data_IF_687371140035
#
_entry.id   IF_687371140035
#
_cell.length_a   1.000
_cell.length_b   1.000
_cell.length_c   1.000
_cell.angle_alpha   90.00
_cell.angle_beta   90.00
_cell.angle_gamma   90.00
#
_symmetry.space_group_name_H-M   'P 1'
#
loop_
_entity.id
_entity.type
_entity.pdbx_description
1 polymer ?
#
# COMPACT_ATOMS: atom_id res chain seq x y z
N UNK A 1 -11.62 22.13 0.80
CA UNK A 1 -11.34 21.35 2.24
C UNK A 1 -11.94 21.72 3.39
N UNK A 2 -11.43 23.26 3.94
CA UNK A 2 -12.22 23.66 5.69
C UNK A 2 -13.44 23.59 5.59
N UNK A 3 -14.34 24.16 4.38
CA UNK A 3 -15.83 23.94 4.47
C UNK A 3 -16.48 22.48 4.51
N UNK A 4 -16.01 21.57 3.69
CA UNK A 4 -16.23 20.01 3.81
C UNK A 4 -16.01 19.24 5.33
N UNK A 5 -15.21 19.62 5.82
CA UNK A 5 -14.44 19.30 7.06
C UNK A 5 -15.51 20.06 8.29
N UNK A 6 -16.03 20.68 7.90
CA UNK A 6 -16.68 21.83 9.11
C UNK A 6 -18.15 21.39 9.56
N UNK A 7 -18.49 20.73 7.85
CA UNK A 7 -19.73 19.97 7.06
C UNK A 7 -19.68 18.90 8.20
N UNK A 8 -18.73 18.49 8.22
CA UNK A 8 -18.41 16.64 8.85
C UNK A 8 -17.88 16.71 10.11
N UNK A 9 -17.83 18.00 11.06
CA UNK A 9 -17.02 18.12 12.05
C UNK A 9 -16.45 17.87 12.16
N UNK A 10 -14.86 17.65 10.88
CA UNK A 10 -13.91 16.95 10.87
C UNK A 10 -12.67 18.14 11.65
N UNK A 11 -11.85 17.91 12.82
CA UNK A 11 -11.32 18.99 13.32
C UNK A 11 -9.93 18.60 13.16
N UNK A 12 -9.59 19.51 12.31
CA UNK A 12 -7.94 19.64 11.66
C UNK A 12 -7.28 20.46 12.98
N UNK A 13 -6.02 19.92 13.53
CA UNK A 13 -5.36 20.53 14.66
C UNK A 13 -4.43 21.86 13.88
N UNK A 14 -3.51 21.17 12.73
CA UNK A 14 -3.59 22.55 12.07
C UNK A 14 -3.90 21.81 10.10
N UNK A 15 -4.23 23.34 9.19
CA UNK A 15 -4.10 22.79 7.84
C UNK A 15 -3.18 23.69 7.40
N UNK A 16 -2.21 23.16 6.55
CA UNK A 16 -1.06 23.49 5.71
C UNK A 16 -1.29 23.50 4.46
N UNK A 17 -1.11 24.59 3.45
CA UNK A 17 -1.05 24.58 2.20
C UNK A 17 0.55 24.66 1.87
N UNK A 18 1.35 24.09 1.10
CA UNK A 18 2.50 24.11 1.08
C UNK A 18 2.85 24.65 -0.45
N UNK A 19 3.90 25.72 -1.08
CA UNK A 19 4.32 25.68 -2.24
C UNK A 19 5.85 25.11 -2.53
N UNK A 20 6.26 23.97 -2.63
CA UNK A 20 7.96 24.28 -1.89
C UNK A 20 8.28 25.28 -3.16
N UNK A 21 8.30 25.39 -4.34
CA UNK A 21 8.69 26.38 -5.18
C UNK A 21 8.98 27.65 -4.40
N UNK A 22 8.04 28.05 -3.16
CA UNK A 22 8.36 29.75 -2.59
C UNK A 22 8.70 29.52 -1.40
N UNK A 23 8.98 28.55 -0.77
CA UNK A 23 9.67 28.40 0.07
C UNK A 23 11.23 28.34 0.78
N UNK A 24 12.35 27.96 1.77
CA UNK A 24 13.21 27.73 2.18
C UNK A 24 13.40 26.58 2.72
N UNK A 25 12.03 25.79 2.95
CA UNK A 25 11.49 24.85 3.73
C UNK A 25 11.37 23.60 2.64
N UNK A 26 11.98 22.27 3.16
CA UNK A 26 11.57 21.28 2.25
C UNK A 26 10.15 20.62 2.38
N UNK A 27 8.96 20.30 1.98
CA UNK A 27 7.82 19.66 2.07
C UNK A 27 8.51 18.45 3.47
N UNK A 28 9.95 17.74 3.09
CA UNK A 28 9.93 16.89 4.23
C UNK A 28 10.25 17.69 5.51
N UNK A 29 10.84 18.56 5.78
CA UNK A 29 11.36 19.17 6.90
C UNK A 29 10.00 19.34 7.42
N UNK A 30 8.65 20.12 6.77
CA UNK A 30 7.54 20.37 7.55
C UNK A 30 6.84 19.03 8.38
N UNK A 31 6.73 18.10 7.66
CA UNK A 31 6.25 16.80 7.77
C UNK A 31 7.00 16.05 9.12
N UNK A 32 8.53 16.33 9.56
CA UNK A 32 8.78 15.82 10.23
C UNK A 32 8.91 16.60 11.60
N UNK A 33 8.63 17.78 11.23
CA UNK A 33 7.79 18.78 12.33
C UNK A 33 6.67 19.01 12.62
N UNK A 34 5.64 18.17 12.20
CA UNK A 34 4.30 17.83 11.80
C UNK A 34 4.00 16.64 13.05
N UNK A 35 4.96 15.97 12.40
CA UNK A 35 4.81 14.28 12.98
C UNK A 35 5.49 14.47 14.38
N UNK A 36 5.96 15.22 14.96
CA UNK A 36 6.83 15.61 16.08
C UNK A 36 5.64 15.80 17.20
N UNK A 37 4.79 16.88 16.88
CA UNK A 37 3.88 17.71 17.69
C UNK A 37 2.71 16.57 18.42
N UNK A 38 2.55 17.01 19.46
CA UNK A 38 1.79 16.15 20.93
C UNK A 38 -0.15 16.17 20.09
N UNK A 39 -0.10 18.20 19.64
CA UNK A 39 -1.74 17.67 19.61
C UNK A 39 -1.96 17.42 18.03
N UNK A 40 -0.72 16.64 17.37
CA UNK A 40 -1.23 16.05 16.22
C UNK A 40 -1.55 14.89 16.05
N UNK A 41 -2.49 14.22 15.64
CA UNK A 41 -2.83 12.59 16.16
C UNK A 41 -3.04 11.73 15.19
N UNK A 42 -2.67 12.11 13.84
CA UNK A 42 -1.98 11.65 12.31
C UNK A 42 -2.23 12.78 10.86
N UNK A 43 -1.45 12.30 9.94
CA UNK A 43 -1.23 12.97 9.27
C UNK A 43 -2.23 12.80 8.24
N UNK A 44 -2.15 13.55 7.08
CA UNK A 44 -3.65 13.60 5.64
C UNK A 44 -2.35 14.17 5.16
N UNK A 45 -1.80 13.46 3.92
CA UNK A 45 -0.74 14.32 3.13
C UNK A 45 -1.10 14.26 1.63
N UNK A 46 -1.39 15.39 1.07
CA UNK A 46 -1.62 15.59 0.02
C UNK A 46 -0.37 16.19 -1.21
N UNK A 47 -0.01 15.07 -2.07
CA UNK A 47 0.79 15.55 -2.98
C UNK A 47 0.78 15.65 -4.18
N UNK A 48 0.95 17.01 -4.91
CA UNK A 48 0.89 17.13 -6.23
C UNK A 48 1.93 17.68 -7.19
N UNK A 49 3.24 17.84 -6.31
CA UNK A 49 5.06 18.06 -6.56
C UNK A 49 5.54 17.42 -5.53
N UNK A 50 6.76 16.86 -6.29
CA UNK A 50 7.91 16.77 -5.56
C UNK A 50 9.07 17.46 -5.71
N UNK A 51 9.24 17.77 -4.43
CA UNK A 51 10.55 18.68 -4.55
C UNK A 51 11.97 17.77 -3.92
N UNK A 52 12.26 16.94 -2.56
CA UNK A 52 12.97 16.25 -2.55
C UNK A 52 12.61 14.98 -1.92
N UNK A 53 12.36 13.96 -3.13
CA UNK A 53 11.55 12.84 -2.69
C UNK A 53 12.18 12.21 -1.81
N UNK A 54 14.16 12.11 -1.54
CA UNK A 54 14.24 11.39 -0.63
C UNK A 54 13.88 11.72 1.01
N UNK A 55 14.24 12.58 1.21
CA UNK A 55 13.80 13.48 2.20
C UNK A 55 12.30 13.28 2.95
N UNK A 56 11.53 13.80 1.80
CA UNK A 56 10.08 13.52 1.94
C UNK A 56 9.90 11.74 2.02
N UNK A 57 10.23 11.00 1.80
CA UNK A 57 10.05 9.63 1.71
C UNK A 57 10.48 9.52 3.21
N UNK A 58 11.54 9.85 3.78
CA UNK A 58 12.40 9.78 4.76
C UNK A 58 11.20 9.80 6.11
N UNK A 59 10.57 11.44 5.77
CA UNK A 59 9.87 11.98 6.86
C UNK A 59 8.56 11.31 6.64
N UNK A 60 8.56 10.78 5.81
CA UNK A 60 7.07 9.96 5.75
C UNK A 60 7.19 8.84 6.56
N UNK A 61 8.27 8.00 6.52
CA UNK A 61 8.63 6.55 6.94
C UNK A 61 8.56 7.31 8.37
N UNK A 62 9.15 8.30 8.65
CA UNK A 62 9.60 9.05 10.46
C UNK A 62 7.92 9.26 10.95
N UNK A 63 7.18 9.53 10.37
CA UNK A 63 6.48 10.22 10.77
C UNK A 63 5.01 9.04 10.82
N UNK A 64 5.35 7.90 10.32
CA UNK A 64 4.36 6.83 9.86
C UNK A 64 4.87 5.41 10.81
N UNK A 65 6.17 6.03 11.69
CA UNK A 65 6.82 4.90 12.78
C UNK A 65 5.51 5.98 13.88
N UNK A 66 5.70 6.82 14.48
CA UNK A 66 4.41 7.64 15.71
C UNK A 66 3.41 7.13 15.00
N UNK A 67 2.78 8.07 14.07
CA UNK A 67 1.46 8.19 13.64
C UNK A 67 0.94 7.34 12.50
N UNK A 68 -0.64 7.68 12.49
CA UNK A 68 -1.06 7.33 11.08
C UNK A 68 -0.98 8.28 10.16
N UNK A 69 -0.10 8.14 9.22
CA UNK A 69 0.01 8.91 7.49
C UNK A 69 -0.82 8.31 6.43
N UNK A 70 -1.47 9.03 5.93
CA UNK A 70 -2.36 8.88 4.54
C UNK A 70 -1.68 9.30 3.38
N UNK A 71 -1.23 9.35 2.52
CA UNK A 71 -1.26 10.13 1.39
C UNK A 71 -1.76 9.42 0.20
N UNK A 72 -2.53 11.08 -0.72
CA UNK A 72 -3.17 11.31 -1.74
C UNK A 72 -2.15 11.66 -2.79
N UNK A 73 -1.44 10.74 -3.37
CA UNK A 73 -0.27 11.49 -4.83
C UNK A 73 -1.57 11.91 -5.72
N UNK A 74 -1.31 13.02 -6.34
CA UNK A 74 -1.84 13.24 -7.68
C UNK A 74 -0.43 14.22 -8.50
N UNK A 75 0.52 13.63 -8.71
CA UNK A 75 1.50 14.02 -9.37
C UNK A 75 1.29 13.87 -11.17
N UNK A 76 1.35 14.99 -11.40
CA UNK A 76 1.30 14.92 -13.02
C UNK A 76 1.46 14.04 -13.88
N UNK A 77 3.15 13.36 -13.56
CA UNK A 77 3.73 12.31 -14.17
C UNK A 77 3.38 10.59 -13.57
N UNK A 78 2.59 10.12 -14.64
CA UNK A 78 1.83 9.18 -13.78
C UNK A 78 2.67 7.64 -13.77
N UNK A 79 3.90 7.76 -14.36
CA UNK A 79 4.96 6.69 -14.02
C UNK A 79 5.59 7.26 -12.84
N UNK A 80 6.03 8.21 -12.64
CA UNK A 80 6.47 9.32 -11.46
C UNK A 80 5.31 8.99 -9.64
N UNK A 81 3.96 8.71 -10.38
CA UNK A 81 3.27 8.66 -9.62
C UNK A 81 2.99 6.82 -8.97
N UNK A 82 3.38 6.30 -9.97
CA UNK A 82 3.34 4.91 -9.53
C UNK A 82 4.49 4.39 -8.85
N UNK A 83 5.95 4.91 -9.26
CA UNK A 83 6.88 4.72 -8.81
C UNK A 83 6.82 5.23 -6.83
N UNK A 84 6.64 6.14 -7.01
CA UNK A 84 6.23 7.11 -5.66
C UNK A 84 5.02 6.44 -4.55
N UNK A 85 4.17 5.69 -5.26
CA UNK A 85 3.19 4.50 -4.76
C UNK A 85 4.21 3.57 -4.07
N UNK A 86 4.66 2.97 -4.89
CA UNK A 86 5.63 1.55 -4.72
C UNK A 86 6.30 2.20 -3.32
N UNK A 87 7.68 3.37 -3.55
CA UNK A 87 8.03 3.59 -2.60
C UNK A 87 7.35 3.54 -0.85
N UNK A 88 6.11 4.48 -0.83
CA UNK A 88 5.48 4.43 0.03
C UNK A 88 4.67 3.02 0.52
N UNK A 89 4.22 2.19 -0.62
CA UNK A 89 3.84 0.79 -0.32
C UNK A 89 4.59 0.15 0.62
N UNK A 90 6.02 0.12 0.33
CA UNK A 90 7.43 -0.82 0.65
C UNK A 90 7.29 -0.36 2.17
N UNK A 91 7.32 0.92 2.54
CA UNK A 91 7.48 1.51 3.98
C UNK A 91 6.11 1.55 4.40
N UNK A 92 4.68 0.55 3.84
CA UNK A 92 3.75 0.25 4.56
C UNK A 92 3.17 1.70 5.25
N UNK A 93 3.08 2.62 4.14
CA UNK A 93 2.69 4.17 4.26
C UNK A 93 1.04 3.94 3.52
N UNK A 94 0.10 4.19 3.92
CA UNK A 94 -1.08 3.79 3.53
C UNK A 94 -1.20 5.02 2.19
N UNK A 95 -1.59 4.61 1.07
CA UNK A 95 -1.46 5.59 0.03
C UNK A 95 -3.49 5.36 -0.93
N UNK A 96 -3.80 5.98 -0.90
CA UNK A 96 -5.35 6.32 -1.33
C UNK A 96 -5.45 7.16 -2.77
N UNK A 97 -6.18 6.47 -3.78
CA UNK A 97 -6.18 6.98 -5.10
C UNK A 97 -7.48 7.98 -5.58
N UNK A 98 -7.95 8.51 -4.58
CA UNK A 98 -9.43 9.02 -5.11
C UNK A 98 -9.56 9.71 -3.35
N UNK A 99 -10.25 11.12 -3.35
CA UNK A 99 -10.70 12.26 -2.85
C UNK A 99 -11.75 11.66 -1.78
N UNK A 100 -12.80 10.90 -2.09
CA UNK A 100 -13.45 10.23 -1.31
C UNK A 100 -12.35 9.28 -0.43
N UNK A 101 -11.67 8.63 -0.86
CA UNK A 101 -11.03 7.65 -0.16
C UNK A 101 -10.11 8.23 0.86
N UNK A 102 -9.41 9.66 0.67
CA UNK A 102 -9.27 10.50 1.26
C UNK A 102 -9.76 11.05 2.24
N UNK A 103 -11.08 11.83 2.09
CA UNK A 103 -11.91 12.09 2.96
C UNK A 103 -12.29 10.97 4.35
N UNK A 104 -12.70 9.63 3.90
CA UNK A 104 -12.89 8.70 4.89
C UNK A 104 -11.97 8.29 5.47
N UNK A 105 -10.48 8.11 5.24
CA UNK A 105 -9.55 8.09 5.85
C UNK A 105 -9.44 8.89 6.89
N UNK A 106 -9.64 10.62 6.65
CA UNK A 106 -9.88 11.46 7.55
C UNK A 106 -11.07 11.00 8.78
N UNK A 107 -11.95 10.48 8.31
CA UNK A 107 -13.10 10.58 9.00
C UNK A 107 -12.76 9.79 10.24
N UNK A 108 -12.20 8.28 9.80
CA UNK A 108 -11.97 7.00 10.29
C UNK A 108 -11.40 7.63 11.12
N UNK A 109 -9.71 8.59 11.02
CA UNK A 109 -8.60 8.51 12.18
C UNK A 109 -9.61 9.49 12.91
N UNK A 110 -10.15 10.53 12.79
CA UNK A 110 -10.72 11.43 14.04
C UNK A 110 -11.77 10.08 15.08
N UNK A 111 -12.14 9.35 14.05
CA UNK A 111 -13.18 8.40 15.17
C UNK A 111 -12.25 7.76 15.82
N UNK A 112 -10.78 7.32 15.69
CA UNK A 112 -10.24 7.12 16.73
C UNK A 112 -10.26 5.42 16.48
N UNK A 113 -11.07 4.82 15.85
CA UNK A 113 -11.47 3.58 15.27
C UNK A 113 -10.50 2.14 14.59
N UNK A 114 -9.99 0.85 15.42
CA UNK A 114 -9.56 0.14 14.56
C UNK A 114 -10.07 -1.30 14.17
N UNK A 115 -10.02 -1.53 12.80
CA UNK A 115 -10.70 -2.55 12.71
C UNK A 115 -10.39 -4.02 14.03
N UNK A 116 -11.57 -5.00 13.37
CA UNK A 116 -11.09 -5.94 14.33
C UNK A 116 -11.09 -7.55 13.59
N UNK A 117 -11.05 -7.21 11.99
CA UNK A 117 -11.52 -8.37 11.01
C UNK A 117 -12.07 -7.77 10.23
N UNK A 118 -12.91 -9.09 9.27
CA UNK A 118 -13.43 -8.96 7.92
C UNK A 118 -14.31 -9.25 8.08
N UNK A 119 -15.20 -9.46 8.75
CA UNK A 119 -16.42 -10.18 9.15
C UNK A 119 -17.28 -9.14 9.76
N UNK A 120 -18.24 -9.21 8.63
CA UNK A 120 -19.40 -7.83 8.39
C UNK A 120 -21.13 -8.53 8.94
N UNK A 121 -21.18 -8.33 9.69
CA UNK A 121 -22.63 -8.03 9.95
C UNK A 121 -23.61 -7.23 9.77
N UNK A 122 -24.61 -7.60 8.84
CA UNK A 122 -25.36 -6.80 8.09
C UNK A 122 -26.81 -6.70 8.66
N UNK A 123 -27.35 -5.47 8.56
CA UNK A 123 -28.70 -5.42 9.86
C UNK A 123 -29.18 -4.04 8.89
N UNK A 124 -30.62 -4.44 8.53
CA UNK A 124 -31.92 -2.90 8.37
C UNK A 124 -32.92 -3.45 7.83
N UNK A 125 -33.68 -2.40 7.91
CA UNK A 125 -34.92 -2.53 7.31
C UNK A 125 -35.46 -2.57 6.31
N UNK A 126 -34.67 -2.51 4.82
CA UNK A 126 -34.29 -2.07 3.83
C UNK A 126 -34.12 -4.04 2.86
N UNK A 127 -34.64 -4.69 2.85
CA UNK A 127 -33.99 -6.31 2.66
C UNK A 127 -33.79 -5.90 1.31
N UNK A 128 -33.84 -5.65 -0.09
CA UNK A 128 -33.29 -5.20 -1.09
C UNK A 128 -31.40 -4.46 -1.13
N UNK A 129 -31.59 -3.56 -0.75
CA UNK A 129 -30.46 -3.03 -0.46
C UNK A 129 -29.14 -3.46 0.59
N UNK A 130 -30.23 -4.44 1.61
CA UNK A 130 -29.05 -4.87 2.93
C UNK A 130 -28.37 -6.28 1.56
N UNK A 131 -28.95 -7.06 1.16
CA UNK A 131 -29.02 -7.71 0.27
C UNK A 131 -27.62 -7.32 -0.80
N UNK A 132 -28.14 -6.21 -1.54
CA UNK A 132 -27.15 -5.63 -2.48
C UNK A 132 -26.02 -5.54 -1.90
N UNK A 133 -25.64 -4.95 -0.52
CA UNK A 133 -24.53 -4.91 0.32
C UNK A 133 -23.48 -5.84 0.87
N UNK A 134 -24.29 -7.01 0.76
CA UNK A 134 -23.49 -8.53 0.76
C UNK A 134 -23.14 -8.93 -0.92
N UNK A 135 -23.93 -8.70 -1.75
CA UNK A 135 -23.99 -8.93 -3.11
C UNK A 135 -21.81 -8.49 -3.18
N UNK A 136 -22.03 -6.85 -2.69
CA UNK A 136 -21.00 -6.11 -2.97
C UNK A 136 -20.09 -6.34 -1.95
N UNK A 137 -19.82 -7.27 -0.98
CA UNK A 137 -18.84 -7.36 -0.15
C UNK A 137 -17.63 -8.82 -1.25
N UNK A 138 -18.67 -9.39 -2.03
CA UNK A 138 -17.53 -10.38 -3.03
C UNK A 138 -16.48 -9.60 -3.61
N UNK A 139 -16.81 -8.04 -3.64
CA UNK A 139 -16.07 -7.44 -5.03
C UNK A 139 -15.24 -6.43 -3.40
N UNK A 140 -14.82 -6.83 -2.45
CA UNK A 140 -14.20 -6.33 -0.71
C UNK A 140 -13.05 -7.67 -0.47
N UNK A 141 -12.30 -7.02 0.13
CA UNK A 141 -11.72 -8.15 1.06
C UNK A 141 -11.91 -8.29 2.44
N UNK A 142 -13.34 -7.99 2.79
CA UNK A 142 -14.66 -7.93 3.89
C UNK A 142 -15.26 -9.42 3.27
N UNK A 143 -16.25 -9.81 4.54
CA UNK A 143 -16.64 -11.27 4.34
C UNK A 143 -17.45 -11.25 5.47
N UNK A 144 -18.92 -11.47 4.97
CA UNK A 144 -20.33 -11.46 5.98
C UNK A 144 -20.32 -12.76 6.40
N UNK A 145 -20.80 -12.53 7.73
CA UNK A 145 -20.27 -12.61 9.27
C UNK A 145 -21.38 -13.77 9.24
N UNK A 146 -21.42 -14.85 10.19
CA UNK A 146 -22.02 -15.13 10.26
C UNK A 146 -23.39 -15.23 11.02
N UNK A 147 -24.72 -15.56 10.73
CA UNK A 147 -26.11 -15.39 11.28
C UNK A 147 -26.35 -15.12 12.69
N UNK A 148 -26.55 -14.16 13.47
CA UNK A 148 -26.42 -13.52 14.36
C UNK A 148 -27.90 -13.81 15.18
N UNK A 149 -28.00 -15.19 15.73
CA UNK A 149 -29.32 -15.81 16.35
C UNK A 149 -30.05 -15.12 17.62
N UNK A 150 -28.79 -14.62 18.49
CA UNK A 150 -29.71 -13.52 19.49
C UNK A 150 -30.16 -12.40 19.19
N UNK A 151 -29.55 -11.71 17.84
CA UNK A 151 -30.07 -10.58 17.11
C UNK A 151 -31.85 -10.97 16.63
N UNK A 152 -31.54 -12.21 16.29
CA UNK A 152 -32.96 -13.01 15.07
C UNK A 152 -34.05 -13.02 16.47
N UNK A 153 -33.98 -13.78 17.44
CA UNK A 153 -35.16 -13.51 18.41
C UNK A 153 -35.58 -12.77 19.16
N UNK A 154 -34.81 -11.26 18.93
CA UNK A 154 -35.30 -10.29 19.51
C UNK A 154 -36.06 -9.38 19.05
N UNK A 155 -37.30 -10.33 17.19
CA UNK A 155 -37.89 -9.37 16.08
C UNK A 155 -39.28 -10.86 16.88
N UNK A 156 -40.47 -10.10 16.50
CA UNK A 156 -41.46 -10.48 16.62
C UNK A 156 -42.31 -11.68 16.17
N UNK A 157 -41.23 -11.90 14.81
CA UNK A 157 -41.77 -13.64 14.46
C UNK A 157 -40.70 -14.56 14.27
N UNK A 158 -39.57 -14.67 15.80
CA UNK A 158 -38.57 -15.00 15.75
C UNK A 158 -37.87 -16.07 14.40
N UNK A 159 -37.19 -14.69 13.24
CA UNK A 159 -37.44 -14.94 11.86
C UNK A 159 -35.82 -15.60 11.94
N UNK A 160 -35.73 -16.19 11.13
CA UNK A 160 -34.37 -17.28 10.91
C UNK A 160 -33.63 -16.29 10.92
N UNK A 161 -32.73 -16.66 11.59
CA UNK A 161 -30.81 -16.09 11.56
C UNK A 161 -30.71 -16.09 9.96
N UNK A 162 -30.34 -15.02 9.68
CA UNK A 162 -29.84 -14.77 8.56
C UNK A 162 -28.52 -13.68 8.31
N UNK A 163 -27.74 -13.42 7.61
CA UNK A 163 -26.82 -12.36 7.59
C UNK A 163 -26.96 -12.03 5.99
N UNK A 164 -27.61 -11.12 4.88
CA UNK A 164 -27.79 -9.81 5.64
C UNK A 164 -29.42 -9.98 7.04
N UNK A 165 -29.71 -9.38 8.08
CA UNK A 165 -30.51 -9.75 9.49
C UNK A 165 -31.78 -9.07 9.12
N UNK A 166 -32.83 -8.81 8.18
CA UNK A 166 -34.01 -8.33 7.50
C UNK A 166 -34.64 -8.04 8.84
N UNK A 167 -34.99 -6.42 8.81
CA UNK A 167 -35.36 -6.30 9.90
C UNK A 167 -37.16 -5.33 9.71
N UNK A 168 -37.86 -5.81 9.81
CA UNK A 168 -39.44 -5.68 9.19
C UNK A 168 -39.28 -3.99 9.41
N UNK A 169 -40.16 -2.85 8.16
CA UNK A 169 -40.30 -2.15 8.23
C UNK A 169 -40.92 -1.12 9.30
N UNK A 170 -41.99 -1.71 10.03
CA UNK A 170 -42.33 -1.29 11.36
C UNK A 170 -41.56 -1.62 12.59
N UNK A 171 -40.06 -2.11 12.49
CA UNK A 171 -39.76 -2.05 13.58
C UNK A 171 -39.42 -1.01 14.36
N UNK A 172 -39.59 -0.87 15.60
CA UNK A 172 -39.66 0.23 16.29
C UNK A 172 -37.65 -0.04 16.85
N UNK A 173 -37.81 1.99 17.05
CA UNK A 173 -36.52 2.46 17.29
C UNK A 173 -35.51 1.14 18.51
N UNK A 174 -36.24 0.85 19.88
CA UNK A 174 -35.73 0.49 20.85
C UNK A 174 -35.59 -0.85 20.07
N UNK A 175 -36.12 -2.00 19.52
CA UNK A 175 -35.70 -3.53 19.07
C UNK A 175 -34.29 -3.29 17.98
N UNK A 176 -34.49 -1.79 16.85
CA UNK A 176 -33.15 -1.75 16.00
C UNK A 176 -32.28 -1.81 16.97
N UNK A 177 -32.30 -1.05 17.77
CA UNK A 177 -30.99 -0.96 18.54
C UNK A 177 -30.40 -1.98 19.42
N UNK A 178 -31.43 -2.65 19.79
CA UNK A 178 -31.33 -3.97 20.84
C UNK A 178 -30.59 -5.19 19.25
N UNK A 179 -31.32 -5.21 18.07
CA UNK A 179 -30.54 -5.71 17.27
C UNK A 179 -29.09 -5.70 17.05
N UNK A 180 -28.60 -4.37 16.98
CA UNK A 180 -27.35 -4.01 16.80
C UNK A 180 -26.48 -4.53 17.83
N UNK A 181 -26.84 -3.88 18.87
CA UNK A 181 -26.44 -4.30 19.98
C UNK A 181 -25.44 -5.76 19.90
N UNK A 182 -26.59 -6.49 20.06
CA UNK A 182 -26.65 -8.07 19.82
C UNK A 182 -25.48 -8.36 18.80
N UNK A 183 -25.71 -7.99 17.71
CA UNK A 183 -24.69 -7.94 16.53
C UNK A 183 -23.17 -7.73 16.83
N UNK A 184 -23.13 -6.26 17.77
CA UNK A 184 -22.18 -5.48 18.47
C UNK A 184 -21.39 -6.78 19.54
N UNK A 185 -22.41 -7.35 20.24
CA UNK A 185 -21.57 -8.56 21.20
C UNK A 185 -21.52 -9.93 20.33
N UNK A 186 -21.59 -10.47 19.63
CA UNK A 186 -21.20 -11.62 18.71
C UNK A 186 -19.64 -11.52 18.75
N UNK A 187 -18.87 -12.36 18.91
CA UNK A 187 -17.45 -12.23 18.77
C UNK A 187 -17.23 -12.89 17.59
N UNK A 188 -18.07 -13.65 16.52
CA UNK A 188 -18.12 -14.01 15.38
C UNK A 188 -18.47 -12.84 14.38
N UNK A 189 -18.70 -11.52 14.88
CA UNK A 189 -18.54 -10.26 14.21
C UNK A 189 -17.53 -9.30 14.16
N UNK A 190 -16.90 -9.09 13.16
CA UNK A 190 -15.39 -8.12 13.82
C UNK A 190 -16.53 -6.56 13.16
N UNK A 191 -17.55 -6.32 12.47
CA UNK A 191 -17.68 -4.93 12.15
C UNK A 191 -19.58 -5.25 11.75
N UNK A 192 -20.56 -4.35 11.93
CA UNK A 192 -21.51 -3.92 11.87
C UNK A 192 -22.12 -3.25 11.09
N UNK A 193 -22.82 -3.63 10.15
CA UNK A 193 -23.62 -2.56 8.71
C UNK A 193 -25.02 -2.05 9.25
N UNK A 194 -25.43 -1.06 9.63
CA UNK A 194 -26.58 -1.29 9.95
C UNK A 194 -27.95 0.01 9.12
N UNK A 195 -28.48 -0.42 8.26
CA UNK A 195 -29.42 0.38 7.56
C UNK A 195 -30.37 0.60 8.07
N UNK A 196 -30.61 2.01 7.88
CA UNK A 196 -32.29 2.58 8.21
C UNK A 196 -33.17 3.22 7.40
N UNK A 197 -34.34 3.31 6.59
CA UNK A 197 -34.96 3.87 5.67
C UNK A 197 -36.39 4.02 6.89
N UNK A 198 -36.30 4.80 7.05
CA UNK A 198 -37.50 5.72 8.35
C UNK A 198 -38.66 6.17 7.20
N UNK A 199 -40.21 6.01 7.42
CA UNK A 199 -40.85 6.91 7.36
C UNK A 199 -41.56 7.92 7.53
N UNK A 200 -40.82 8.59 8.95
CA UNK A 200 -40.87 9.48 9.35
C UNK A 200 -40.56 10.24 9.87
N UNK A 201 -39.53 11.75 10.08
CA UNK A 201 -38.60 12.15 10.58
C UNK A 201 -38.45 12.03 11.87
N UNK A 202 -39.31 11.86 13.28
CA UNK A 202 -39.46 11.68 14.30
C UNK A 202 -38.71 10.73 14.74
N UNK A 203 -39.07 9.32 13.97
CA UNK A 203 -38.54 7.71 14.43
C UNK A 203 -37.00 7.32 13.84
N UNK A 204 -36.91 8.18 12.96
CA UNK A 204 -35.29 8.20 12.02
C UNK A 204 -34.20 9.24 13.06
N UNK A 205 -34.61 10.40 14.02
CA UNK A 205 -33.87 10.89 14.76
C UNK A 205 -33.81 9.64 16.43
N UNK A 206 -35.00 9.30 17.07
CA UNK A 206 -34.88 8.35 18.16
C UNK A 206 -33.91 7.71 17.73
N UNK A 207 -34.06 6.78 16.90
CA UNK A 207 -33.44 5.55 16.29
C UNK A 207 -31.84 6.20 16.27
N UNK A 208 -31.51 7.06 15.54
CA UNK A 208 -30.08 8.02 15.26
C UNK A 208 -29.64 7.65 16.62
N UNK A 209 -30.34 8.15 17.88
CA UNK A 209 -30.08 8.60 18.61
C UNK A 209 -29.95 7.40 19.79
N UNK A 210 -30.79 6.35 20.24
CA UNK A 210 -30.26 4.73 20.53
C UNK A 210 -29.00 4.35 20.24
N UNK A 211 -29.11 4.09 18.86
CA UNK A 211 -27.98 3.07 18.01
C UNK A 211 -26.66 3.84 18.20
N UNK A 212 -26.36 5.50 18.08
CA UNK A 212 -25.26 6.14 18.44
C UNK A 212 -25.00 6.21 20.14
N UNK A 213 -25.36 5.71 20.98
CA UNK A 213 -25.42 5.39 21.87
C UNK A 213 -24.41 4.37 22.55
N UNK A 214 -24.43 3.35 20.98
CA UNK A 214 -24.03 1.69 20.98
C UNK A 214 -22.70 1.90 20.88
N UNK A 215 -22.49 3.10 20.06
CA UNK A 215 -20.80 3.05 19.73
C UNK A 215 -19.49 3.39 20.82
N UNK A 216 -20.24 4.03 21.43
CA UNK A 216 -19.35 4.14 22.95
C UNK A 216 -18.61 3.13 24.10
N UNK A 217 -20.05 1.73 23.78
CA UNK A 217 -19.70 1.14 25.08
C UNK A 217 -19.24 0.38 23.98
N UNK A 218 -19.10 -0.27 22.52
CA UNK A 218 -18.49 -1.31 22.31
C UNK A 218 -17.19 -0.74 20.83
N UNK A 219 -15.65 -1.69 21.04
CA UNK A 219 -14.19 -1.48 19.97
C UNK A 219 -14.94 -1.39 18.70
N UNK A 220 -15.91 -2.50 18.43
CA UNK A 220 -16.13 -3.14 16.91
C UNK A 220 -16.84 -1.49 16.28
N UNK A 221 -16.26 -1.07 14.83
CA UNK A 221 -16.65 -0.07 14.49
C UNK A 221 -18.45 -0.32 14.13
N UNK A 222 -19.11 0.39 14.11
CA UNK A 222 -20.48 0.33 13.53
C UNK A 222 -20.65 1.48 12.42
N UNK A 223 -20.80 0.82 11.59
CA UNK A 223 -21.45 1.36 10.30
C UNK A 223 -23.35 2.28 10.16
N UNK A 224 -23.19 3.22 10.01
CA UNK A 224 -24.77 3.59 9.62
C UNK A 224 -24.93 4.26 8.29
N UNK A 225 -26.05 3.64 7.78
CA UNK A 225 -26.47 4.42 6.55
C UNK A 225 -27.89 4.92 6.91
N UNK A 226 -28.31 5.73 6.76
CA UNK A 226 -29.58 6.98 7.04
C UNK A 226 -29.64 6.71 4.77
N UNK A 227 -31.23 6.18 5.44
CA UNK A 227 -31.13 6.43 3.77
C UNK A 227 -33.04 7.31 3.57
N UNK A 228 -32.80 7.96 2.13
CA UNK A 228 -34.47 8.81 2.24
C UNK A 228 -33.90 9.52 2.87
N UNK A 229 -35.93 9.59 3.25
CA UNK A 229 -36.28 10.72 4.72
C UNK A 229 -35.84 10.45 5.88
N UNK A 230 -35.16 9.62 6.09
CA UNK A 230 -34.46 9.85 7.54
C UNK A 230 -33.23 10.14 7.88
N UNK A 231 -32.56 10.49 6.49
CA UNK A 231 -31.16 11.31 6.89
C UNK A 231 -31.66 13.10 6.63
N UNK A 232 -32.48 13.26 7.93
CA UNK A 232 -32.36 14.78 8.38
C UNK A 232 -31.06 16.02 8.47
N UNK A 233 -31.05 16.65 8.45
CA UNK A 233 -30.00 17.49 9.01
C UNK A 233 -29.45 17.40 10.14
N UNK A 234 -30.91 17.07 11.27
CA UNK A 234 -30.55 16.89 12.73
C UNK A 234 -29.70 15.65 13.09
N UNK A 235 -30.09 14.15 12.52
CA UNK A 235 -29.21 13.08 12.62
C UNK A 235 -27.97 13.15 12.06
N UNK A 236 -27.77 13.82 11.12
CA UNK A 236 -26.31 14.27 10.66
C UNK A 236 -25.46 14.54 11.76
N UNK A 237 -26.22 16.05 11.98
CA UNK A 237 -25.87 16.85 13.50
C UNK A 237 -25.21 16.06 14.00
N UNK A 238 -25.96 15.07 15.15
CA UNK A 238 -25.78 14.14 15.73
C UNK A 238 -24.95 13.11 15.97
N UNK A 239 -24.57 12.40 14.40
CA UNK A 239 -23.62 11.79 13.94
C UNK A 239 -22.29 12.27 14.04
N UNK A 240 -22.54 13.14 13.67
CA UNK A 240 -20.71 13.81 14.01
C UNK A 240 -20.71 14.49 15.34
N UNK A 241 -21.74 15.13 16.15
CA UNK A 241 -21.61 14.79 17.45
C UNK A 241 -20.67 14.22 18.09
N UNK A 242 -21.29 13.01 17.97
CA UNK A 242 -21.00 11.67 18.44
C UNK A 242 -20.02 10.52 17.68
N UNK A 243 -18.94 11.51 16.50
CA UNK A 243 -17.99 11.13 16.05
C UNK A 243 -18.40 9.87 15.28
N UNK A 244 -19.42 9.74 15.20
CA UNK A 244 -19.84 7.93 14.60
C UNK A 244 -19.59 8.21 12.59
N UNK A 245 -19.42 7.15 12.47
CA UNK A 245 -19.40 6.20 10.75
C UNK A 245 -20.56 6.33 10.39
N UNK A 246 -21.29 7.50 9.95
CA UNK A 246 -22.42 7.35 8.99
C UNK A 246 -22.28 7.90 7.42
N UNK A 247 -22.58 7.30 6.90
CA UNK A 247 -23.32 7.31 5.41
C UNK A 247 -24.26 7.63 5.10
N UNK A 248 -24.39 7.87 3.61
CA UNK A 248 -25.74 8.35 2.82
C UNK A 248 -25.98 6.99 2.12
N UNK A 249 -25.13 6.29 1.61
CA UNK A 249 -25.03 5.13 0.76
C UNK A 249 -23.96 3.96 1.34
N UNK A 250 -24.77 2.76 2.12
CA UNK A 250 -24.09 1.44 2.11
C UNK A 250 -22.89 1.30 1.37
N UNK A 251 -22.57 1.59 0.24
CA UNK A 251 -21.47 1.40 -0.68
C UNK A 251 -20.36 1.73 -0.20
N UNK A 252 -20.30 3.36 0.31
CA UNK A 252 -19.61 3.93 1.22
C UNK A 252 -18.96 3.43 2.47
N UNK A 253 -19.84 2.76 3.24
CA UNK A 253 -19.94 2.16 4.20
C UNK A 253 -18.67 0.96 4.46
N UNK A 254 -19.51 0.09 3.41
CA UNK A 254 -18.16 -0.67 3.24
C UNK A 254 -16.80 -0.60 2.91
N UNK A 255 -16.69 0.02 1.84
CA UNK A 255 -15.61 0.76 1.17
C UNK A 255 -14.57 1.38 2.29
N UNK A 256 -15.29 2.36 3.35
CA UNK A 256 -14.78 2.47 4.55
C UNK A 256 -14.22 1.81 5.25
N UNK A 257 -14.86 0.75 5.89
CA UNK A 257 -14.75 -0.44 6.37
C UNK A 257 -13.15 -1.53 5.82
N UNK A 258 -13.32 -1.53 4.68
CA UNK A 258 -12.39 -2.19 3.45
C UNK A 258 -11.61 -1.33 3.33
N UNK A 259 -11.11 -0.11 3.81
CA UNK A 259 -10.23 0.39 3.81
C UNK A 259 -9.77 0.88 5.69
N UNK A 260 -10.47 0.96 6.48
CA UNK A 260 -10.01 0.39 8.06
C UNK A 260 -9.27 -0.52 8.30
N UNK A 261 -9.77 -1.76 7.17
CA UNK A 261 -8.86 -3.06 7.38
C UNK A 261 -7.37 -3.02 6.74
N UNK A 262 -7.46 -2.58 5.39
CA UNK A 262 -6.24 -2.17 4.55
C UNK A 262 -5.32 -1.45 5.81
N UNK A 263 -5.50 -0.24 6.18
CA UNK A 263 -5.07 0.66 7.06
C UNK A 263 -4.60 -0.50 8.55
N UNK A 264 -5.17 -0.85 9.00
CA UNK A 264 -5.00 -2.08 10.15
C UNK A 264 -3.80 -3.29 10.00
N UNK A 265 -4.03 -3.52 8.22
CA UNK A 265 -2.86 -3.98 7.75
C UNK A 265 -1.49 -3.90 8.11
N UNK A 266 -1.89 -3.02 7.31
CA UNK A 266 -0.20 -1.71 7.19
C UNK A 266 0.15 -1.54 8.62
N UNK A 267 -0.54 -1.22 9.16
CA UNK A 267 -0.39 -0.70 10.79
C UNK A 267 0.31 -1.96 11.64
N UNK A 268 0.02 -3.54 11.15
CA UNK A 268 0.45 -4.83 11.43
C UNK A 268 1.74 -5.29 10.99
N UNK A 269 2.00 -4.57 9.64
CA UNK A 269 2.61 -5.06 8.54
C UNK A 269 4.17 -4.48 9.24
N UNK A 270 4.53 -3.25 9.65
CA UNK A 270 5.14 -2.60 10.18
C UNK A 270 6.10 -2.72 11.84
N UNK A 271 5.28 -3.63 11.93
CA UNK A 271 6.03 -4.93 13.56
C UNK A 271 6.43 -6.25 12.31
N UNK A 272 6.15 -6.62 11.45
CA UNK A 272 6.87 -7.90 10.69
C UNK A 272 7.99 -7.70 10.37
N UNK A 273 9.26 -8.12 11.02
CA UNK A 273 10.39 -8.77 9.67
C UNK A 273 9.91 -9.12 8.58
N UNK A 274 10.54 -8.58 7.32
CA UNK A 274 10.46 -9.39 5.83
C UNK A 274 10.82 -10.19 6.13
N UNK A 275 10.24 -11.27 4.78
CA UNK A 275 10.69 -12.70 4.63
C UNK A 275 12.17 -12.51 4.46
N UNK A 276 13.28 -13.45 5.03
CA UNK A 276 14.29 -13.61 4.32
C UNK A 276 14.57 -14.45 3.48
N UNK A 277 15.63 -13.71 2.22
CA UNK A 277 16.13 -14.09 0.86
C UNK A 277 17.47 -14.60 1.34
N UNK A 278 18.01 -15.17 0.72
CA UNK A 278 19.66 -15.55 0.88
C UNK A 278 20.42 -14.75 -0.03
N UNK A 279 20.73 -13.41 -0.81
CA UNK A 279 21.35 -12.92 -1.33
C UNK A 279 22.95 -12.99 -1.53
N UNK A 280 23.84 -13.81 -1.23
CA UNK A 280 25.05 -14.29 -0.87
C UNK A 280 25.46 -14.55 -2.12
N UNK A 281 24.89 -15.27 -3.01
CA UNK A 281 25.32 -16.08 -3.83
C UNK A 281 25.36 -14.47 -5.10
N UNK A 282 23.80 -13.79 -5.15
CA UNK A 282 24.18 -12.88 -6.16
C UNK A 282 24.85 -11.93 -5.76
N UNK A 283 25.17 -11.54 -4.70
CA UNK A 283 26.37 -10.59 -4.00
C UNK A 283 27.56 -11.15 -4.82
N UNK A 284 28.10 -12.38 -4.72
CA UNK A 284 29.19 -13.34 -5.20
C UNK A 284 29.55 -13.06 -6.66
N UNK A 285 28.20 -13.29 -7.13
CA UNK A 285 28.02 -13.27 -8.56
C UNK A 285 28.28 -11.84 -9.08
N UNK A 286 28.27 -10.63 -8.79
CA UNK A 286 28.58 -9.33 -8.92
C UNK A 286 29.99 -9.07 -8.66
N UNK A 287 30.73 -9.71 -7.76
CA UNK A 287 32.02 -9.26 -7.89
C UNK A 287 33.01 -9.40 -8.79
N UNK A 288 32.78 -10.54 -9.65
CA UNK A 288 33.07 -10.57 -10.68
C UNK A 288 33.35 -9.77 -11.99
N UNK A 289 32.01 -9.13 -12.49
CA UNK A 289 31.79 -8.60 -13.32
C UNK A 289 32.31 -6.67 -13.32
N UNK A 290 31.98 -6.38 -11.84
CA UNK A 290 32.75 -5.79 -10.86
C UNK A 290 34.63 -4.99 -10.91
N UNK A 291 34.88 -6.17 -10.76
CA UNK A 291 36.54 -6.08 -10.51
C UNK A 291 36.76 -6.27 -12.18
N UNK A 292 36.32 -6.75 -13.19
CA UNK A 292 36.68 -6.46 -14.88
C UNK A 292 36.15 -5.19 -15.18
N UNK A 293 35.04 -4.14 -14.90
CA UNK A 293 34.34 -3.26 -15.57
C UNK A 293 35.36 -2.36 -14.93
N UNK A 294 35.91 -2.38 -13.86
CA UNK A 294 36.37 -1.24 -12.65
C UNK A 294 37.62 -0.68 -13.18
N UNK A 295 38.43 -1.92 -13.66
CA UNK A 295 39.82 -1.74 -14.38
C UNK A 295 40.26 -1.45 -15.99
N UNK A 296 38.57 -1.16 -16.65
CA UNK A 296 38.72 -0.99 -17.89
C UNK A 296 37.23 -0.16 -18.56
N UNK A 297 36.65 0.63 -17.53
CA UNK A 297 36.34 1.58 -17.59
C UNK A 297 37.20 2.82 -18.36
N UNK A 298 37.04 3.72 -19.53
CA UNK A 298 37.83 4.82 -19.73
C UNK A 298 36.81 5.82 -18.61
N UNK A 299 37.59 7.45 -18.20
CA UNK A 299 37.27 8.45 -17.95
C UNK A 299 36.52 8.98 -19.04
N UNK A 300 34.99 8.17 -19.27
CA UNK A 300 34.42 8.92 -20.27
C UNK A 300 33.09 9.22 -19.47
N UNK A 301 32.72 11.02 -20.00
CA UNK A 301 31.56 11.83 -19.88
C UNK A 301 30.15 10.70 -20.15
N UNK A 302 30.13 10.01 -21.31
CA UNK A 302 28.95 9.67 -21.77
C UNK A 302 29.11 7.86 -21.63
N UNK A 303 27.71 7.70 -21.38
CA UNK A 303 27.33 6.38 -21.46
C UNK A 303 27.58 5.43 -22.95
N UNK A 304 28.48 4.37 -22.06
CA UNK A 304 29.01 3.93 -23.60
C UNK A 304 28.49 2.33 -23.68
N UNK A 305 28.13 1.73 -24.80
CA UNK A 305 27.53 0.77 -24.94
C UNK A 305 29.00 -0.54 -25.14
N UNK A 306 28.20 -1.53 -23.81
CA UNK A 306 29.20 -2.17 -23.46
C UNK A 306 30.09 -3.63 -24.16
N UNK A 307 31.34 -3.92 -24.18
CA UNK A 307 31.52 -4.61 -25.11
C UNK A 307 31.21 -5.63 -25.24
N UNK A 308 31.29 -6.57 -26.31
CA UNK A 308 30.57 -8.20 -26.32
C UNK A 308 31.76 -8.90 -24.96
N UNK A 309 32.59 -9.01 -24.84
CA UNK A 309 33.10 -9.29 -23.49
C UNK A 309 31.98 -9.72 -22.09
N UNK A 310 32.08 -8.15 -22.12
CA UNK A 310 31.39 -6.85 -20.77
C UNK A 310 29.43 -7.46 -20.56
N UNK A 311 29.41 -8.05 -21.73
CA UNK A 311 27.80 -8.47 -21.78
C UNK A 311 28.20 -10.24 -21.72
N UNK A 312 28.84 -10.66 -22.10
CA UNK A 312 28.66 -12.48 -21.56
C UNK A 312 28.74 -12.66 -20.38
N UNK A 313 30.04 -11.41 -19.34
CA UNK A 313 30.31 -11.80 -17.80
C UNK A 313 28.99 -10.91 -17.43
N UNK A 314 27.97 -10.01 -17.89
CA UNK A 314 26.85 -9.98 -17.48
C UNK A 314 25.92 -10.96 -17.19
N UNK A 315 25.81 -11.48 -18.64
CA UNK A 315 25.08 -12.60 -19.07
C UNK A 315 25.08 -13.89 -17.86
N UNK A 316 26.47 -13.94 -17.76
CA UNK A 316 27.09 -15.15 -16.74
C UNK A 316 26.39 -14.98 -15.50
N UNK A 317 26.68 -13.28 -14.87
CA UNK A 317 26.22 -13.38 -13.45
C UNK A 317 24.82 -13.44 -13.62
N UNK A 318 23.65 -12.95 -14.45
CA UNK A 318 22.40 -13.03 -14.26
C UNK A 318 22.19 -14.55 -14.51
N UNK A 319 22.91 -15.60 -14.88
CA UNK A 319 22.62 -16.72 -15.27
C UNK A 319 21.67 -17.10 -16.69
N UNK A 320 21.80 -16.27 -17.66
CA UNK A 320 21.34 -15.92 -18.61
C UNK A 320 21.70 -16.34 -19.76
N UNK A 321 20.89 -17.70 -20.50
CA UNK A 321 21.60 -18.01 -21.66
C UNK A 321 21.33 -17.33 -22.52
N UNK A 322 22.31 -16.76 -23.50
CA UNK A 322 22.06 -16.15 -24.48
C UNK A 322 21.35 -16.60 -25.71
N UNK A 323 20.39 -16.44 -26.55
CA UNK A 323 20.24 -16.99 -28.13
C UNK A 323 21.14 -16.78 -28.70
N UNK A 324 21.94 -17.99 -29.04
CA UNK A 324 22.55 -17.46 -30.69
C UNK A 324 21.59 -18.46 -31.88
N UNK A 325 20.88 -17.11 -32.71
CA UNK A 325 20.31 -17.97 -33.31
C UNK A 325 18.97 -16.85 -34.35
N UNK A 326 18.55 -16.31 -35.37
CA UNK A 326 17.93 -15.47 -36.30
C UNK A 326 16.63 -15.39 -35.59
N UNK A 327 15.91 -13.91 -35.35
CA UNK A 327 14.72 -13.36 -35.10
C UNK A 327 13.99 -14.40 -34.50
N UNK A 328 13.20 -14.79 -33.23
CA UNK A 328 12.71 -15.21 -32.71
C UNK A 328 11.30 -14.98 -33.19
N UNK A 329 10.94 -16.53 -33.68
CA UNK A 329 9.05 -16.55 -33.84
C UNK A 329 8.14 -16.37 -32.66
N UNK A 330 8.60 -16.06 -31.03
CA UNK A 330 7.51 -15.66 -30.17
C UNK A 330 8.06 -14.42 -29.38
N UNK A 331 7.38 -13.25 -29.45
CA UNK A 331 7.47 -12.26 -28.89
C UNK A 331 7.96 -12.56 -27.47
N UNK A 332 8.85 -11.26 -26.86
CA UNK A 332 9.30 -11.39 -25.72
C UNK A 332 7.88 -11.84 -24.35
N UNK A 333 8.58 -12.74 -23.29
CA UNK A 333 7.88 -13.06 -22.63
C UNK A 333 7.88 -11.90 -21.31
N UNK A 334 8.94 -11.16 -20.75
CA UNK A 334 9.06 -10.33 -20.31
C UNK A 334 10.45 -9.34 -20.81
N UNK A 335 9.94 -8.10 -20.78
CA UNK A 335 11.36 -7.41 -21.41
C UNK A 335 11.39 -6.28 -19.82
N UNK A 336 12.64 -5.94 -19.76
CA UNK A 336 13.38 -5.91 -18.23
C UNK A 336 14.37 -4.48 -18.63
N UNK A 337 13.65 -3.28 -18.50
CA UNK A 337 14.26 -2.61 -18.80
C UNK A 337 14.95 -1.66 -17.22
N UNK A 338 16.68 -1.36 -16.69
CA UNK A 338 17.01 -0.42 -15.35
C UNK A 338 17.59 0.63 -16.28
N UNK A 339 17.26 1.79 -15.41
CA UNK A 339 17.28 3.16 -15.36
C UNK A 339 17.76 3.83 -14.41
N UNK A 340 18.46 5.09 -14.69
CA UNK A 340 18.24 5.77 -13.46
C UNK A 340 17.17 6.71 -13.98
N UNK A 341 16.51 7.45 -12.50
CA UNK A 341 14.79 8.08 -12.66
C UNK A 341 15.27 9.19 -11.99
N UNK A 342 15.62 10.41 -12.44
CA UNK A 342 15.94 11.73 -11.63
C UNK A 342 15.75 11.56 -10.29
N UNK A 343 14.52 11.27 -9.82
CA UNK A 343 14.16 11.57 -8.72
C UNK A 343 14.29 10.47 -7.58
N UNK A 344 14.46 9.31 -8.18
CA UNK A 344 14.33 8.08 -7.30
C UNK A 344 15.37 7.04 -7.11
N UNK A 345 16.86 7.57 -8.16
CA UNK A 345 17.51 6.85 -8.46
C UNK A 345 17.23 5.40 -9.17
N UNK A 346 17.82 4.82 -9.07
CA UNK A 346 17.63 3.12 -9.92
C UNK A 346 16.43 2.58 -9.93
N UNK A 347 15.63 2.18 -10.91
CA UNK A 347 14.04 2.06 -11.07
C UNK A 347 14.27 0.50 -12.38
N UNK A 348 13.61 -0.73 -11.81
CA UNK A 348 13.45 -1.52 -12.49
C UNK A 348 12.04 -1.57 -12.98
N UNK A 349 12.25 -1.48 -14.62
CA UNK A 349 10.64 -1.59 -15.33
C UNK A 349 10.40 -2.96 -16.04
N UNK A 350 9.54 -3.35 -15.93
CA UNK A 350 8.97 -4.84 -16.15
C UNK A 350 8.12 -4.52 -17.35
N UNK A 351 7.84 -4.84 -18.39
CA UNK A 351 7.14 -5.25 -19.27
C UNK A 351 6.43 -6.42 -20.14
N UNK A 352 5.30 -7.06 -20.05
CA UNK A 352 5.11 -8.08 -20.73
C UNK A 352 4.72 -8.10 -22.08
N UNK A 353 4.62 -9.52 -22.99
CA UNK A 353 3.82 -9.06 -23.76
C UNK A 353 2.95 -8.64 -24.60
N UNK A 354 2.00 -8.72 -22.66
CA UNK A 354 0.87 -7.98 -23.17
C UNK A 354 0.78 -6.24 -23.22
N UNK A 355 2.15 -5.73 -22.94
CA UNK A 355 2.71 -4.24 -22.95
C UNK A 355 1.50 -3.94 -21.28
N UNK A 356 1.59 -4.68 -20.52
CA UNK A 356 1.42 -4.23 -19.30
C UNK A 356 2.61 -4.17 -18.52
N UNK A 357 3.21 -2.30 -17.78
CA UNK A 357 4.44 -2.02 -17.23
C UNK A 357 3.90 -2.06 -15.77
N UNK A 358 5.24 -2.45 -15.04
CA UNK A 358 5.08 -2.45 -13.44
C UNK A 358 6.69 -2.32 -13.27
N UNK A 359 6.98 -1.45 -12.02
CA UNK A 359 8.03 -1.17 -11.62
C UNK A 359 8.18 -1.82 -10.13
N UNK A 360 9.64 -2.16 -9.98
CA UNK A 360 10.23 -2.56 -9.15
C UNK A 360 11.47 -1.88 -8.38
N UNK A 361 11.29 -1.24 -7.30
CA UNK A 361 12.58 -0.70 -6.61
C UNK A 361 13.44 -1.55 -5.59
N UNK A 362 14.29 -1.36 -5.89
CA UNK A 362 15.63 -1.45 -4.89
C UNK A 362 15.12 -1.44 -3.34
N UNK A 363 16.26 -2.15 -2.58
CA UNK A 363 16.58 -3.27 -2.44
C UNK A 363 15.20 -4.83 -3.39
N UNK A 364 15.67 -5.70 -3.34
CA UNK A 364 14.80 -6.68 -3.31
C UNK A 364 13.83 -7.04 -2.05
N UNK A 365 12.61 -7.21 -2.21
CA UNK A 365 12.02 -7.83 -1.34
C UNK A 365 10.73 -9.05 -1.78
N UNK A 366 10.32 -9.93 -1.54
CA UNK A 366 10.22 -11.17 -2.05
C UNK A 366 8.41 -11.01 -2.48
N UNK A 367 7.74 -10.15 -1.59
CA UNK A 367 6.59 -9.63 -1.32
C UNK A 367 6.13 -8.59 -2.39
N UNK A 368 7.72 -8.09 -2.73
CA UNK A 368 7.59 -6.92 -3.67
C UNK A 368 7.45 -7.29 -4.78
N UNK A 369 8.39 -8.50 -5.47
CA UNK A 369 8.29 -8.97 -6.69
C UNK A 369 7.17 -9.85 -6.94
N UNK A 370 6.63 -10.74 -6.03
CA UNK A 370 5.59 -11.39 -6.14
C UNK A 370 4.17 -10.55 -6.19
N UNK A 371 3.74 -9.63 -5.82
CA UNK A 371 2.82 -8.58 -6.03
C UNK A 371 3.48 -8.04 -7.53
N UNK A 372 4.52 -7.62 -7.63
CA UNK A 372 4.69 -7.37 -9.77
C UNK A 372 4.51 -8.33 -10.49
N UNK A 373 4.68 -9.62 -10.03
CA UNK A 373 4.24 -10.86 -11.31
C UNK A 373 2.90 -10.92 -11.19
N UNK A 374 2.47 -11.22 -10.49
CA UNK A 374 0.80 -11.04 -10.46
C UNK A 374 0.20 -10.02 -10.96
N UNK A 375 0.70 -8.32 -11.00
CA UNK A 375 -0.09 -7.75 -12.13
C UNK A 375 0.97 -7.94 -13.45
N UNK A 376 1.83 -8.53 -13.88
CA UNK A 376 2.14 -8.97 -15.13
C UNK A 376 1.57 -9.89 -15.73
N UNK A 377 0.78 -10.68 -14.75
CA UNK A 377 -0.03 -11.95 -14.80
C UNK A 377 1.47 -12.84 -15.66
N UNK A 378 2.56 -12.95 -14.66
CA UNK A 378 3.66 -13.97 -14.63
C UNK A 378 3.51 -14.77 -13.48
N UNK A 379 4.29 -16.44 -13.79
CA UNK A 379 4.35 -17.21 -13.11
C UNK A 379 5.65 -16.63 -11.73
N UNK A 380 5.49 -17.06 -10.79
CA UNK A 380 5.93 -16.59 -9.22
C UNK A 380 7.58 -17.32 -9.23
N UNK A 381 6.95 -19.05 -9.98
CA UNK A 381 8.04 -20.42 -9.50
C UNK A 381 8.95 -19.95 -10.60
N UNK A 382 8.97 -19.26 -11.69
CA UNK A 382 9.63 -18.86 -13.10
C UNK A 382 10.59 -18.15 -12.41
N UNK A 383 9.89 -16.79 -12.37
CA UNK A 383 10.65 -15.46 -12.56
C UNK A 383 10.90 -14.77 -11.16
N UNK A 384 10.22 -15.52 -10.15
CA UNK A 384 10.68 -14.90 -8.44
C UNK A 384 12.48 -14.83 -8.38
N UNK A 385 12.74 -15.67 -7.85
CA UNK A 385 13.70 -16.09 -7.39
C UNK A 385 15.07 -15.53 -8.46
N UNK A 386 14.89 -15.54 -9.33
CA UNK A 386 15.63 -14.64 -10.36
C UNK A 386 15.36 -13.18 -10.42
N UNK A 387 14.52 -13.15 -10.52
CA UNK A 387 14.21 -11.26 -10.33
C UNK A 387 15.06 -10.89 -9.09
N UNK A 388 14.95 -11.52 -7.96
CA UNK A 388 15.45 -11.25 -6.53
C UNK A 388 16.99 -11.14 -6.63
N UNK A 389 17.71 -11.96 -7.21
CA UNK A 389 19.13 -12.23 -7.48
C UNK A 389 19.71 -10.98 -8.69
N UNK A 390 18.65 -11.23 -9.79
CA UNK A 390 18.74 -10.04 -10.54
C UNK A 390 19.28 -8.98 -10.38
N UNK A 391 18.26 -8.26 -9.33
CA UNK A 391 18.09 -6.91 -8.63
C UNK A 391 19.14 -6.72 -7.93
N UNK A 392 19.31 -7.42 -7.00
CA UNK A 392 20.76 -7.24 -6.10
C UNK A 392 22.17 -7.59 -6.84
N UNK A 393 22.36 -8.37 -8.01
CA UNK A 393 23.54 -7.74 -8.89
C UNK A 393 23.29 -6.92 -9.61
N UNK A 394 22.51 -6.32 -9.79
CA UNK A 394 21.95 -5.07 -10.42
C UNK A 394 22.46 -3.65 -9.54
N UNK A 395 21.93 -3.66 -8.33
CA UNK A 395 21.95 -2.88 -7.21
C UNK A 395 23.55 -2.84 -7.00
N UNK A 396 24.28 -3.35 -7.14
CA UNK A 396 25.68 -4.09 -6.45
C UNK A 396 26.57 -3.52 -7.69
N UNK A 397 26.13 -3.01 -9.19
CA UNK A 397 27.11 -3.10 -9.83
C UNK A 397 26.78 -1.35 -10.25
N UNK A 398 27.48 -0.39 -10.01
CA UNK A 398 27.27 0.85 -10.04
C UNK A 398 27.49 1.19 -11.63
N UNK A 399 28.49 0.55 -12.04
CA UNK A 399 29.21 1.13 -13.80
C UNK A 399 27.56 1.02 -14.58
N UNK A 400 26.40 0.04 -14.00
CA UNK A 400 25.29 0.02 -15.62
C UNK A 400 24.70 1.37 -15.15
N UNK A 401 24.91 2.17 -16.46
CA UNK A 401 23.98 3.35 -16.24
C UNK A 401 22.17 2.95 -16.90
N UNK A 402 22.56 1.85 -18.01
CA UNK A 402 20.93 1.46 -18.48
C UNK A 402 21.00 0.01 -18.88
N UNK A 403 20.43 -0.70 -18.35
CA UNK A 403 20.33 -1.71 -19.09
C UNK A 403 18.87 -2.27 -20.08
N UNK A 404 18.80 -2.81 -21.37
CA UNK A 404 17.48 -3.51 -21.34
C UNK A 404 18.13 -4.70 -21.59
N UNK A 405 17.71 -5.68 -21.23
CA UNK A 405 16.85 -7.04 -21.58
C UNK A 405 15.80 -7.85 -22.35
N UNK A 406 15.76 -8.35 -22.98
CA UNK A 406 14.70 -8.95 -23.67
C UNK A 406 14.58 -10.81 -23.53
N UNK A 407 13.83 -11.31 -22.66
CA UNK A 407 13.45 -12.36 -21.76
C UNK A 407 12.27 -13.33 -22.10
N UNK A 408 12.69 -14.43 -22.32
CA UNK A 408 12.03 -15.88 -22.75
C UNK A 408 12.10 -16.80 -21.90
N UNK A 409 11.30 -17.46 -21.14
CA UNK A 409 11.35 -18.93 -20.70
C UNK A 409 11.54 -20.04 -21.13
N UNK A 410 12.71 -20.51 -21.05
CA UNK A 410 12.61 -22.02 -22.33
C UNK A 410 13.34 -23.12 -21.15
N UNK A 411 11.90 -24.06 -21.49
CA UNK A 411 11.84 -25.43 -20.40
C UNK A 411 12.96 -26.06 -20.38
N UNK A 412 14.28 -26.26 -21.15
CA UNK A 412 15.49 -26.52 -21.31
C UNK A 412 16.21 -26.35 -20.59
N UNK A 413 16.47 -25.11 -20.80
CA UNK A 413 17.95 -24.05 -20.22
C UNK A 413 17.17 -22.86 -19.19
N UNK A 414 16.09 -22.90 -18.76
CA UNK A 414 15.69 -22.06 -17.59
C UNK A 414 15.57 -20.53 -18.68
N UNK A 415 16.04 -19.32 -18.17
CA UNK A 415 15.99 -18.10 -18.76
C UNK A 415 16.61 -17.94 -19.78
N UNK A 416 15.92 -17.64 -20.70
CA UNK A 416 17.14 -17.38 -22.39
C UNK A 416 16.62 -15.91 -22.43
N UNK A 417 17.99 -15.07 -23.04
CA UNK A 417 17.52 -13.61 -23.32
C UNK A 417 18.05 -13.46 -25.02
N UNK A 418 17.24 -12.76 -25.51
CA UNK A 418 17.59 -12.42 -26.57
C UNK A 418 17.81 -11.34 -27.14
N UNK A 419 17.66 -10.37 -26.45
CA UNK A 419 18.60 -8.95 -26.70
C UNK A 419 18.89 -8.37 -25.75
N UNK A 420 20.51 -8.13 -25.14
CA UNK A 420 20.90 -7.56 -24.18
C UNK A 420 21.82 -5.89 -24.58
N UNK A 421 21.37 -5.20 -24.04
CA UNK A 421 21.76 -3.55 -24.46
C UNK A 421 21.91 -3.13 -22.98
N UNK A 422 22.93 -3.37 -22.49
CA UNK A 422 24.05 -2.76 -21.65
C UNK A 422 24.73 -1.31 -22.10
N UNK A 423 24.55 -0.34 -20.90
CA UNK A 423 24.94 0.81 -21.39
C UNK A 423 25.69 1.29 -19.84
N UNK A 424 27.26 1.18 -20.12
CA UNK A 424 27.96 1.49 -18.81
C UNK A 424 28.62 2.68 -18.83
N UNK A 425 28.65 3.05 -17.27
CA UNK A 425 29.43 4.61 -17.42
C UNK A 425 30.24 4.76 -15.87
N UNK A 426 30.93 5.34 -15.70
CA UNK A 426 32.11 5.04 -14.47
C UNK A 426 31.15 5.97 -13.41
N UNK A 427 30.99 5.20 -12.33
CA UNK A 427 30.02 5.79 -11.24
C UNK A 427 30.70 7.00 -10.42
N UNK A 428 31.57 7.22 -10.70
CA UNK A 428 32.44 8.57 -10.09
C UNK A 428 31.46 9.62 -9.90
N UNK A 429 31.28 9.67 -11.51
CA UNK A 429 31.21 11.04 -12.40
C UNK A 429 29.46 11.26 -12.67
N UNK A 430 28.97 9.97 -12.47
CA UNK A 430 27.68 9.94 -12.59
C UNK A 430 26.24 10.88 -11.40
N UNK A 431 26.15 12.11 -11.89
CA UNK A 431 25.74 13.29 -11.19
C UNK A 431 24.86 12.44 -10.01
N UNK A 432 25.36 13.52 -9.19
CA UNK A 432 24.79 13.54 -7.54
C UNK A 432 23.18 12.78 -7.09
N UNK A 433 22.59 12.22 -8.29
CA UNK A 433 21.22 11.80 -7.22
C UNK A 433 21.79 10.80 -6.17
N UNK A 434 21.76 10.37 -4.85
CA UNK A 434 22.04 9.42 -4.50
C UNK A 434 20.89 8.13 -4.47
N UNK A 435 21.06 7.24 -4.89
CA UNK A 435 19.92 5.97 -4.78
C UNK A 435 19.61 6.20 -3.30
N UNK A 436 18.37 6.05 -3.59
CA UNK A 436 17.32 6.69 -2.21
C UNK A 436 16.87 5.16 -1.84
N UNK A 437 17.17 4.09 -2.73
CA UNK A 437 16.94 3.14 -2.29
C UNK A 437 17.95 1.68 -2.44
N UNK A 438 19.41 2.33 -2.91
CA UNK A 438 20.37 1.43 -2.99
C UNK A 438 20.68 0.57 -1.52
N UNK A 439 20.39 -0.88 -2.22
CA UNK A 439 21.46 -1.73 -0.56
C UNK A 439 22.77 -1.22 -0.26
N UNK A 440 22.52 -1.18 1.33
CA UNK A 440 24.01 -1.20 1.95
C UNK A 440 25.32 -1.20 0.89
N UNK A 441 25.61 -0.89 0.78
CA UNK A 441 27.36 -0.91 0.22
C UNK A 441 27.84 -2.26 0.56
N UNK A 442 28.69 -3.47 0.28
CA UNK A 442 29.18 -4.67 0.21
C UNK A 442 30.24 -4.17 1.59
N UNK A 443 31.25 -3.27 1.54
CA UNK A 443 32.29 -3.24 2.27
C UNK A 443 31.52 -2.52 3.89
N UNK A 444 30.22 -2.41 4.15
CA UNK A 444 29.66 -2.02 5.15
C UNK A 444 29.07 -3.39 5.74
N UNK A 445 28.83 -4.18 5.00
CA UNK A 445 29.00 -5.88 5.85
C UNK A 445 29.92 -5.96 6.71
N UNK A 446 29.27 -6.52 7.80
CA UNK A 446 30.67 -7.64 8.82
C UNK A 446 30.13 -8.54 9.25
N UNK A 447 31.17 -9.19 8.28
CA UNK A 447 31.11 -10.42 9.14
C UNK A 447 31.78 -11.45 10.49
N UNK A 448 29.97 -11.65 11.54
CA UNK A 448 30.37 -11.98 12.54
C UNK A 448 31.00 -13.51 12.72
N UNK A 449 31.92 -13.75 13.26
CA UNK A 449 31.75 -15.48 13.70
C UNK A 449 30.97 -15.48 15.21
N UNK A 450 29.57 -15.89 15.46
CA UNK A 450 29.00 -16.56 16.55
C UNK A 450 29.47 -17.73 17.07
N UNK A 451 30.14 -18.13 18.40
CA UNK A 451 30.57 -19.10 19.13
C UNK A 451 30.04 -20.18 18.36
N UNK A 452 28.79 -20.80 17.70
CA UNK A 452 28.02 -21.96 17.26
C UNK A 452 27.31 -21.37 16.92
N UNK A 453 27.42 -21.08 15.38
CA UNK A 453 26.73 -20.82 14.24
C UNK A 453 27.82 -20.70 13.00
N UNK A 454 26.86 -21.14 11.69
CA UNK A 454 28.01 -21.21 10.49
C UNK A 454 28.19 -19.18 10.47
N UNK A 455 29.51 -18.75 9.98
CA UNK A 455 29.86 -17.23 9.66
C UNK A 455 28.20 -16.61 8.99
N UNK A 456 28.27 -15.77 10.13
CA UNK A 456 26.80 -14.77 9.85
C UNK A 456 27.55 -13.04 8.73
N UNK A 457 26.94 -12.93 8.44
CA UNK A 457 26.96 -11.81 8.11
C UNK A 457 25.64 -10.69 8.51
N UNK A 458 26.04 -9.63 9.47
CA UNK A 458 25.59 -8.52 9.93
C UNK A 458 25.54 -7.38 8.53
N UNK A 459 24.21 -6.98 7.84
CA UNK A 459 24.73 -5.72 7.00
C UNK A 459 23.80 -5.09 8.28
N UNK A 460 24.19 -3.57 8.00
CA UNK A 460 23.76 -2.56 9.21
C UNK A 460 22.41 -2.24 8.61
N UNK A 461 21.33 -2.42 10.02
CA UNK A 461 20.19 -2.05 9.79
C UNK A 461 20.54 -0.66 9.63
N UNK A 462 19.68 0.29 8.54
CA UNK A 462 19.36 1.65 8.63
C UNK A 462 19.64 2.21 9.90
N UNK A 463 20.32 3.37 10.27
CA UNK A 463 20.16 4.23 11.53
C UNK A 463 18.74 4.00 11.75
N UNK A 464 18.48 3.10 12.83
CA UNK A 464 17.43 3.59 13.96
C UNK A 464 18.33 5.00 14.30
N UNK A 465 17.46 6.34 13.43
CA UNK A 465 17.75 7.46 13.91
C UNK A 465 17.78 7.55 15.52
N UNK A 466 18.94 8.14 15.73
CA UNK A 466 18.92 7.89 17.84
C UNK A 466 17.99 8.86 18.02
N UNK A 467 17.31 8.64 18.96
CA UNK A 467 16.15 8.74 19.78
C UNK A 467 16.05 10.71 20.30
#
# INVERSE_FOLDING_TARGET
MRHYAADRRIVFSRFLTLNPQNYPVGTGEIIDYAAWEASTSALLVHICTLDDAQALVSALTAAARHKPVVVLPTLSDPAEARVFARALSRRHILTVGTLTEFLIAAKLIHTGRTGRGKRVAVLGNTPHIARLSVQTLAQTPLEAAAPVRAAARLLPHKTAPANPLNLPADTPPPVLAAAAEACLQDEHNDAVLLMYNGSHADDGLHAARLVSALQSRFRKPLLLAWLGSADTPAVRQLFCARKILHFRQPEHALHALSQLQRYRLHQQQRHRSSPFYDYRAAAEAALVPHKHWRSLLPVAVLPLPATKTQTAHLLAALKLHKQTGSKPAVPPQLKLQWEKHPRFGRILQLANAAGQTAELLPPPAPEAVAGCLRELSLPEMIWGDWLLDTLEILCRLPEIHSLTLELHHDVRHGIACTEAKPNLQDPDRAAAVADIFAPYPADAEETLLLPDTPRSTCAPCAPKMPP
#
